data_IF_096420133415
#
_entry.id   IF_096420133415
#
_cell.length_a   1.000
_cell.length_b   1.000
_cell.length_c   1.000
_cell.angle_alpha   90.00
_cell.angle_beta   90.00
_cell.angle_gamma   90.00
#
_symmetry.space_group_name_H-M   'P 1'
#
loop_
_entity.id
_entity.type
_entity.pdbx_description
1 polymer ?
#
# COMPACT_ATOMS: atom_id res chain seq x y z
N UNK A 1 28.02 11.46 6.54
CA UNK A 1 26.98 10.40 6.57
C UNK A 1 25.74 10.94 6.00
N UNK A 2 25.50 10.39 4.81
CA UNK A 2 24.21 10.89 4.37
C UNK A 2 22.75 10.04 5.03
N UNK A 3 22.30 11.36 5.26
CA UNK A 3 20.46 10.61 5.87
C UNK A 3 19.77 10.15 4.84
N UNK A 4 19.30 8.82 5.12
CA UNK A 4 18.34 8.38 4.00
C UNK A 4 16.81 8.02 4.71
N UNK A 5 16.42 8.44 5.78
CA UNK A 5 15.43 8.53 6.66
C UNK A 5 15.49 8.90 7.91
N UNK A 6 14.39 9.44 8.33
CA UNK A 6 14.44 9.81 9.79
C UNK A 6 12.72 9.47 10.15
N UNK A 7 12.94 8.92 11.54
CA UNK A 7 11.04 8.54 11.86
C UNK A 7 11.69 8.91 13.18
N UNK A 8 10.31 9.44 14.37
CA UNK A 8 10.00 9.45 15.57
C UNK A 8 9.38 7.95 16.06
N UNK A 9 9.42 8.08 17.09
CA UNK A 9 8.64 6.55 17.76
C UNK A 9 7.79 7.04 18.75
N UNK A 10 6.29 6.88 18.82
CA UNK A 10 5.93 6.37 20.27
C UNK A 10 4.98 5.52 20.92
N UNK A 11 5.45 5.48 21.72
CA UNK A 11 4.60 4.11 22.61
C UNK A 11 2.94 4.63 22.83
N UNK A 12 2.43 6.13 22.39
CA UNK A 12 0.99 6.20 22.95
C UNK A 12 0.29 5.29 22.56
N UNK A 13 -0.93 4.63 23.53
CA UNK A 13 -1.71 3.78 23.29
C UNK A 13 -2.51 4.19 21.86
N UNK A 14 -2.94 3.49 21.33
CA UNK A 14 -3.60 4.17 19.65
C UNK A 14 -5.50 4.35 20.42
N UNK A 15 -5.54 5.52 20.29
CA UNK A 15 -7.21 5.35 20.57
C UNK A 15 -7.24 5.54 19.04
N UNK A 16 -8.83 4.88 18.83
CA UNK A 16 -9.36 3.55 17.89
C UNK A 16 -9.05 3.56 16.49
N UNK A 17 -8.39 3.07 16.00
CA UNK A 17 -8.60 3.70 14.27
C UNK A 17 -9.28 4.47 13.26
N UNK A 18 -9.35 5.70 13.05
CA UNK A 18 -9.50 6.56 12.41
C UNK A 18 -9.64 6.32 11.26
N UNK A 19 -9.11 5.57 10.26
CA UNK A 19 -9.33 5.31 8.92
C UNK A 19 -10.19 3.86 8.70
N UNK A 20 -10.49 2.59 9.60
CA UNK A 20 -10.39 1.78 10.13
C UNK A 20 -12.11 1.63 9.56
N UNK A 21 -13.06 2.91 10.25
CA UNK A 21 -14.50 2.65 10.31
C UNK A 21 -14.52 3.62 8.76
N UNK A 22 -13.44 3.98 7.59
CA UNK A 22 -14.25 4.60 7.09
C UNK A 22 -13.54 2.86 5.32
N UNK A 23 -13.23 2.17 6.22
CA UNK A 23 -12.68 1.20 5.15
C UNK A 23 -13.55 0.35 5.37
N UNK A 24 -14.47 -0.03 6.64
CA UNK A 24 -15.38 -0.88 6.90
C UNK A 24 -16.77 -0.39 6.06
N UNK A 25 -17.26 1.09 5.98
CA UNK A 25 -18.18 1.53 5.16
C UNK A 25 -18.25 1.49 3.26
N UNK A 26 -16.96 0.59 2.76
CA UNK A 26 -16.91 1.37 1.51
C UNK A 26 -16.65 -0.59 0.57
N UNK A 27 -17.41 -1.75 1.57
CA UNK A 27 -17.90 -3.02 0.91
C UNK A 27 -18.58 -2.51 0.22
N UNK A 28 -18.21 -1.89 -1.16
CA UNK A 28 -19.23 -1.87 -2.28
C UNK A 28 -18.34 -3.14 -3.24
N UNK A 29 -19.32 -2.90 -4.02
CA UNK A 29 -19.11 -4.39 -5.10
C UNK A 29 -18.20 -3.83 -6.03
N UNK A 30 -16.83 -4.86 -6.02
CA UNK A 30 -15.75 -3.97 -6.92
C UNK A 30 -16.22 -3.42 -8.61
N UNK A 31 -15.72 -2.19 -8.90
CA UNK A 31 -16.17 -2.02 -10.41
C UNK A 31 -15.11 -2.67 -11.42
N UNK A 32 -13.97 -3.19 -10.54
CA UNK A 32 -12.79 -4.18 -11.49
C UNK A 32 -12.56 -4.60 -10.71
N UNK A 33 -11.77 -5.41 -10.94
CA UNK A 33 -10.45 -6.84 -10.19
C UNK A 33 -9.44 -7.04 -11.32
N UNK A 34 -8.06 -6.83 -10.46
CA UNK A 34 -6.65 -7.12 -11.05
C UNK A 34 -6.61 -8.62 -10.97
N UNK A 35 -5.66 -9.24 -11.69
CA UNK A 35 -4.80 -10.60 -10.85
C UNK A 35 -3.71 -9.93 -10.61
N UNK A 36 -2.84 -10.92 -10.09
CA UNK A 36 -1.68 -10.62 -9.13
C UNK A 36 -0.79 -10.28 -11.09
N UNK A 37 -1.13 -11.26 -11.65
CA UNK A 37 -0.40 -10.79 -13.32
C UNK A 37 -0.54 -9.67 -14.02
N UNK A 38 -1.52 -9.04 -13.96
CA UNK A 38 -1.81 -7.66 -14.45
C UNK A 38 -1.42 -6.40 -13.49
N UNK A 39 -1.20 -6.76 -12.10
CA UNK A 39 -0.73 -5.98 -11.50
C UNK A 39 0.67 -5.72 -11.37
N UNK A 40 1.49 -6.51 -11.65
CA UNK A 40 3.23 -7.01 -12.11
C UNK A 40 3.21 -6.53 -13.17
N UNK A 41 2.51 -6.71 -14.36
CA UNK A 41 2.77 -6.01 -15.38
C UNK A 41 2.83 -4.77 -15.48
N UNK A 42 2.18 -4.38 -14.81
CA UNK A 42 1.56 -2.74 -14.93
C UNK A 42 2.68 -2.19 -14.35
N UNK A 43 3.39 -2.50 -12.92
CA UNK A 43 4.65 -2.62 -12.21
C UNK A 43 5.70 -2.18 -12.91
N UNK A 44 6.33 -3.60 -13.93
CA UNK A 44 7.07 -3.62 -14.68
C UNK A 44 7.17 -2.55 -15.56
N UNK A 45 5.65 -2.31 -16.40
CA UNK A 45 5.70 -1.06 -17.61
C UNK A 45 5.86 0.06 -16.76
N UNK A 46 6.21 0.27 -15.59
CA UNK A 46 6.23 1.53 -14.99
C UNK A 46 8.00 1.29 -14.60
N UNK A 47 8.69 0.42 -14.91
CA UNK A 47 10.04 0.27 -14.35
C UNK A 47 10.19 -0.04 -12.70
N UNK A 48 9.22 -0.73 -12.50
CA UNK A 48 9.51 -1.35 -11.38
C UNK A 48 9.60 -2.83 -11.24
N UNK A 49 10.69 -3.56 -11.60
CA UNK A 49 10.93 -4.76 -11.02
C UNK A 49 10.81 -5.56 -9.95
N UNK A 50 9.62 -5.95 -9.44
CA UNK A 50 9.79 -6.32 -8.20
C UNK A 50 10.22 -7.97 -8.62
N UNK A 51 11.22 -8.01 -7.30
CA UNK A 51 11.58 -10.07 -7.01
C UNK A 51 10.80 -10.55 -6.25
N UNK A 52 10.82 -12.10 -6.45
CA UNK A 52 9.25 -12.84 -6.32
C UNK A 52 9.08 -13.15 -4.55
N UNK A 53 10.25 -12.35 -4.00
CA UNK A 53 9.82 -11.96 -2.00
C UNK A 53 9.05 -11.04 -2.10
N UNK A 54 8.80 -10.21 -3.13
CA UNK A 54 8.02 -8.84 -2.83
C UNK A 54 7.55 -8.82 -3.96
N UNK A 55 6.53 -9.66 -3.29
CA UNK A 55 5.16 -10.25 -5.17
C UNK A 55 4.06 -10.94 -4.06
N UNK A 56 3.96 -10.18 -3.01
CA UNK A 56 2.73 -10.83 -1.77
C UNK A 56 1.10 -10.81 -2.43
N UNK A 57 1.27 -9.77 -3.82
CA UNK A 57 -0.56 -9.42 -4.29
C UNK A 57 -0.80 -10.49 -4.52
N UNK A 58 -2.16 -11.15 -4.26
CA UNK A 58 -3.30 -12.27 -4.94
C UNK A 58 -4.14 -11.51 -5.75
N UNK A 59 -4.30 -10.41 -5.94
CA UNK A 59 -5.07 -9.49 -6.41
C UNK A 59 -5.80 -8.02 -6.18
N UNK A 60 -6.24 -7.31 -6.71
CA UNK A 60 -6.71 -6.01 -6.09
C UNK A 60 -7.95 -5.61 -7.17
N UNK A 61 -9.06 -5.53 -6.30
CA UNK A 61 -10.40 -4.71 -6.45
C UNK A 61 -10.01 -3.49 -6.60
N UNK A 62 -11.15 -2.88 -7.79
CA UNK A 62 -11.08 -1.72 -8.10
C UNK A 62 -12.43 -1.03 -7.24
N UNK A 63 -12.75 -0.14 -6.28
CA UNK A 63 -13.76 0.28 -6.02
C UNK A 63 -14.49 1.40 -6.20
N UNK A 64 -13.46 2.20 -6.79
CA UNK A 64 -13.45 3.62 -7.69
C UNK A 64 -12.40 4.06 -7.94
N UNK A 65 -12.52 5.32 -8.52
CA UNK A 65 -11.05 5.65 -9.00
C UNK A 65 -10.04 6.22 -7.99
N UNK A 66 -10.23 6.48 -7.00
CA UNK A 66 -9.38 6.87 -5.88
C UNK A 66 -9.62 5.48 -4.74
N UNK A 67 -10.19 4.35 -4.93
CA UNK A 67 -9.77 3.41 -3.42
C UNK A 67 -9.68 1.83 -4.31
N UNK A 68 -9.24 1.09 -3.41
CA UNK A 68 -8.69 -0.11 -3.85
C UNK A 68 -8.49 -1.03 -2.82
N UNK A 69 -8.89 -2.38 -2.68
CA UNK A 69 -8.79 -3.28 -1.64
C UNK A 69 -7.52 -4.39 -2.58
N UNK A 70 -7.02 -4.49 -1.82
CA UNK A 70 -5.76 -5.02 -2.25
C UNK A 70 -5.68 -6.62 -1.09
N UNK A 71 -5.81 -8.02 -2.01
CA UNK A 71 -5.79 -9.34 -1.41
C UNK A 71 -4.08 -9.73 -1.00
N UNK A 72 -3.26 -9.82 -0.17
CA UNK A 72 -2.11 -10.46 0.07
C UNK A 72 -2.10 -12.00 0.64
N UNK A 73 -0.89 -12.34 -0.01
CA UNK A 73 -0.70 -13.56 0.68
C UNK A 73 0.29 -13.48 1.84
N UNK A 74 -0.20 -14.13 2.42
CA UNK A 74 0.43 -14.78 3.97
C UNK A 74 1.92 -15.14 4.15
N UNK A 75 2.98 -14.28 4.18
CA UNK A 75 4.30 -14.94 4.20
C UNK A 75 4.18 -16.03 5.37
N UNK A 76 4.10 -17.36 5.10
CA UNK A 76 4.49 -18.05 6.59
C UNK A 76 6.22 -18.09 6.52
N UNK A 77 6.59 -17.65 6.21
CA UNK A 77 8.27 -17.45 5.77
C UNK A 77 9.30 -16.66 6.66
N UNK A 78 8.49 -15.57 7.81
CA UNK A 78 9.24 -15.07 8.87
C UNK A 78 9.94 -15.89 10.00
N UNK A 79 11.13 -16.58 9.78
CA UNK A 79 11.61 -16.80 11.05
C UNK A 79 11.94 -15.95 12.10
N UNK A 80 11.73 -14.71 11.75
CA UNK A 80 11.66 -13.52 12.44
C UNK A 80 10.26 -12.72 12.96
N UNK A 81 9.75 -12.80 14.18
CA UNK A 81 8.65 -11.55 14.45
C UNK A 81 8.36 -10.84 14.12
N UNK A 82 8.54 -9.85 12.51
CA UNK A 82 8.48 -8.45 13.06
C UNK A 82 7.39 -8.14 13.21
N UNK A 83 7.12 -6.85 13.56
CA UNK A 83 5.73 -6.10 14.34
C UNK A 83 5.22 -5.43 13.32
N UNK A 84 5.15 -5.87 12.25
CA UNK A 84 4.30 -5.84 10.79
C UNK A 84 5.55 -6.05 9.74
N UNK A 85 5.05 -7.30 9.13
CA UNK A 85 5.93 -7.85 7.72
C UNK A 85 5.96 -6.62 7.08
N UNK A 86 7.46 -6.19 6.42
CA UNK A 86 7.54 -5.37 5.25
C UNK A 86 7.28 -5.69 4.36
N UNK A 87 7.28 -6.92 3.50
CA UNK A 87 6.39 -7.30 2.29
C UNK A 87 5.46 -7.20 2.34
N UNK A 88 4.21 -7.56 3.34
CA UNK A 88 3.20 -7.37 3.58
C UNK A 88 2.59 -5.37 3.73
N UNK A 89 3.70 -4.78 3.76
CA UNK A 89 3.18 -3.29 4.17
C UNK A 89 3.71 -2.78 2.41
N UNK A 90 4.52 -2.95 1.66
CA UNK A 90 5.21 -2.37 0.57
C UNK A 90 3.70 -3.27 -0.18
N UNK A 91 3.21 -4.47 -0.38
CA UNK A 91 1.73 -4.88 -0.76
C UNK A 91 0.73 -3.60 -1.12
N UNK A 92 0.63 -2.98 0.05
CA UNK A 92 -0.32 -1.96 -0.08
C UNK A 92 0.34 -0.51 -0.77
N UNK A 93 1.39 -0.21 -0.80
CA UNK A 93 1.80 0.63 -1.87
C UNK A 93 2.07 0.35 -3.45
N UNK A 94 2.03 -0.73 -3.83
CA UNK A 94 2.01 -1.89 -5.34
C UNK A 94 0.45 -1.60 -5.47
N UNK A 95 -0.35 -1.92 -3.95
CA UNK A 95 -1.81 -2.20 -4.76
C UNK A 95 -1.80 -0.45 -5.22
N UNK A 96 -1.75 0.42 -4.79
CA UNK A 96 -1.98 1.91 -4.97
C UNK A 96 -1.46 1.98 -6.26
N UNK A 97 -0.58 1.91 -6.84
CA UNK A 97 -0.39 1.79 -8.15
C UNK A 97 -1.32 1.68 -9.62
N UNK A 98 -2.24 1.14 -8.69
CA UNK A 98 -3.46 0.12 -9.97
C UNK A 98 -4.48 1.19 -9.96
N UNK A 99 -4.51 1.97 -8.97
CA UNK A 99 -5.88 3.05 -8.80
C UNK A 99 -5.59 3.63 -10.51
N UNK A 100 -6.54 3.86 -11.00
CA UNK A 100 -6.96 4.71 -12.40
C UNK A 100 -6.65 6.05 -12.26
N UNK A 101 -6.62 6.70 -11.06
CA UNK A 101 -6.29 8.41 -10.75
C UNK A 101 -4.79 8.40 -10.94
N UNK A 102 -4.36 7.02 -10.78
CA UNK A 102 -2.29 7.35 -10.95
C UNK A 102 -2.15 7.50 -12.50
N UNK A 103 -3.01 6.44 -13.08
CA UNK A 103 -2.38 5.45 -14.36
C UNK A 103 -2.44 7.08 -15.37
N UNK A 104 -3.33 7.97 -15.13
CA UNK A 104 -3.52 9.25 -15.57
C UNK A 104 -2.17 10.16 -15.84
N UNK A 105 -0.86 10.02 -15.41
CA UNK A 105 0.39 10.57 -15.41
C UNK A 105 0.91 9.43 -16.54
N UNK A 106 1.24 9.23 -17.66
CA UNK A 106 2.05 8.96 -18.38
C UNK A 106 3.61 9.38 -18.68
N UNK A 107 4.35 7.95 -18.39
CA UNK A 107 5.98 7.98 -18.44
C UNK A 107 6.51 8.07 -17.03
N UNK A 108 5.84 8.82 -15.86
CA UNK A 108 6.21 8.71 -14.36
C UNK A 108 5.82 7.39 -13.74
N UNK A 109 6.49 7.03 -12.39
CA UNK A 109 6.19 6.21 -11.25
C UNK A 109 6.14 6.86 -10.18
N UNK A 110 5.53 6.67 -9.43
CA UNK A 110 4.99 7.00 -8.05
C UNK A 110 5.93 6.37 -6.99
N UNK A 111 7.00 6.86 -6.40
CA UNK A 111 7.73 6.49 -5.40
C UNK A 111 7.30 6.79 -3.93
N UNK A 112 7.38 6.13 -2.69
CA UNK A 112 7.04 6.43 -1.79
C UNK A 112 8.29 7.50 -0.80
N UNK A 113 7.88 8.74 -0.34
CA UNK A 113 8.61 9.37 -0.07
C UNK A 113 8.63 10.01 1.49
N UNK A 114 7.50 9.96 2.11
CA UNK A 114 7.29 10.06 3.35
C UNK A 114 5.77 9.39 3.79
N UNK A 115 5.59 9.15 5.33
CA UNK A 115 4.40 8.98 5.75
C UNK A 115 4.83 10.15 6.89
N UNK A 116 2.88 10.38 7.10
CA UNK A 116 2.80 11.16 8.51
C UNK A 116 2.76 10.55 9.22
N UNK A 117 1.98 9.39 9.42
CA UNK A 117 2.27 8.31 10.93
C UNK A 117 2.15 7.12 10.29
N UNK A 118 2.81 6.27 11.01
CA UNK A 118 2.26 4.72 10.58
C UNK A 118 2.04 4.23 12.21
N UNK A 119 0.70 3.04 12.49
CA UNK A 119 0.31 2.86 13.50
C UNK A 119 0.25 1.62 13.33
N UNK A 120 0.60 1.04 14.23
CA UNK A 120 0.25 -0.13 14.82
C UNK A 120 -0.64 -0.80 16.20
N UNK A 121 -1.52 -1.62 15.43
CA UNK A 121 -2.52 -1.66 16.29
C UNK A 121 -2.87 -2.82 17.11
N UNK A 122 -2.57 -3.90 16.10
CA UNK A 122 -2.48 -5.48 16.86
C UNK A 122 -1.07 -6.04 15.98
N UNK A 123 0.44 -6.31 16.68
CA UNK A 123 1.34 -6.42 16.84
C UNK A 123 1.26 -8.16 16.66
N UNK A 124 2.14 -8.58 15.38
CA UNK A 124 2.16 -10.02 15.30
C UNK A 124 1.14 -10.54 14.78
N UNK A 125 0.07 -9.77 14.13
CA UNK A 125 -1.27 -10.40 13.66
C UNK A 125 -0.77 -10.26 12.24
N UNK A 126 -0.83 -11.03 11.18
CA UNK A 126 -0.95 -11.31 10.03
C UNK A 126 -1.29 -10.36 9.21
N UNK A 127 -1.33 -9.55 8.33
CA UNK A 127 -2.15 -9.03 7.85
C UNK A 127 -2.33 -9.75 6.31
N UNK A 128 -4.09 -9.69 5.61
CA UNK A 128 -4.50 -10.89 4.70
C UNK A 128 -4.66 -9.30 3.54
N UNK A 129 -5.14 -8.22 3.61
CA UNK A 129 -6.00 -7.24 2.64
C UNK A 129 -5.34 -6.23 3.18
N UNK A 130 -5.22 -5.05 2.62
CA UNK A 130 -5.14 -3.74 2.74
C UNK A 130 -6.19 -2.97 1.31
N UNK A 131 -6.93 -1.43 2.23
CA UNK A 131 -7.52 -0.78 1.52
C UNK A 131 -6.90 0.61 1.00
N UNK A 132 -7.09 0.78 0.20
CA UNK A 132 -5.89 2.35 -0.19
C UNK A 132 -7.02 3.54 -0.65
N UNK A 133 -6.70 4.21 0.05
CA UNK A 133 -7.64 5.57 -0.18
C UNK A 133 -6.58 6.40 -0.90
N UNK A 134 -6.58 6.77 -1.72
CA UNK A 134 -6.39 8.00 -2.54
C UNK A 134 -6.95 9.11 -2.46
N UNK A 135 -6.22 10.29 -1.84
CA UNK A 135 -6.71 11.39 -1.23
C UNK A 135 -6.46 12.76 -2.38
N UNK A 136 -5.34 12.90 -3.07
CA UNK A 136 -4.94 13.60 -4.10
C UNK A 136 -4.12 12.55 -4.93
N UNK A 137 -3.99 13.22 -6.03
CA UNK A 137 -3.12 13.24 -7.35
C UNK A 137 -3.02 14.04 -7.75
N UNK A 138 -1.91 14.33 -8.32
CA UNK A 138 -1.19 15.53 -9.52
C UNK A 138 -0.26 14.78 -10.41
N UNK A 139 0.27 16.08 -10.93
CA UNK A 139 1.81 15.57 -12.20
C UNK A 139 2.70 15.04 -11.45
N UNK A 140 2.59 15.27 -9.88
CA UNK A 140 4.03 15.14 -9.10
C UNK A 140 4.02 14.36 -7.95
N UNK A 141 2.89 14.55 -7.80
CA UNK A 141 2.66 13.45 -6.07
C UNK A 141 1.06 13.23 -5.91
N UNK A 142 1.41 11.85 -5.24
CA UNK A 142 0.50 11.59 -4.61
C UNK A 142 0.01 11.69 -3.21
N UNK A 143 -1.04 11.43 -2.65
CA UNK A 143 -1.50 11.22 -1.01
C UNK A 143 -2.34 10.46 -0.94
N UNK A 144 -1.96 9.36 -0.49
CA UNK A 144 -2.95 8.31 0.16
C UNK A 144 -2.63 7.69 1.65
N UNK A 145 -4.19 6.87 2.16
CA UNK A 145 -3.95 6.41 3.56
C UNK A 145 -4.55 5.17 2.76
N UNK A 146 -3.64 4.16 3.80
CA UNK A 146 -3.41 2.87 3.61
C UNK A 146 -3.84 2.09 5.40
N UNK A 147 -4.96 1.05 5.10
CA UNK A 147 -4.99 0.84 5.96
C UNK A 147 -5.17 -1.35 6.04
N UNK A 148 -4.54 -1.96 7.03
CA UNK A 148 -4.32 -3.17 6.97
C UNK A 148 -5.11 -4.19 7.80
N UNK A 149 -5.80 -5.07 7.32
CA UNK A 149 -6.88 -5.94 7.87
C UNK A 149 -6.04 -7.57 7.81
N UNK A 150 -6.36 -8.03 8.81
CA UNK A 150 -6.36 -9.65 8.74
C UNK A 150 -7.55 -10.61 8.09
N UNK A 151 -7.42 -11.52 7.92
CA UNK A 151 -8.39 -12.23 7.79
C UNK A 151 -10.24 -12.14 7.87
N UNK A 152 -9.75 -11.81 9.50
CA UNK A 152 -11.16 -11.76 10.33
C UNK A 152 -11.41 -10.37 10.21
N UNK A 153 -11.16 -9.58 9.01
CA UNK A 153 -11.29 -7.82 8.98
C UNK A 153 -10.70 -6.92 9.91
N UNK A 154 -9.91 -7.37 10.99
CA UNK A 154 -9.58 -6.33 12.38
C UNK A 154 -8.51 -5.94 11.52
N UNK A 155 -8.43 -4.57 11.88
CA UNK A 155 -7.80 -3.09 11.97
C UNK A 155 -6.29 -3.92 12.16
N UNK A 156 -4.91 -4.28 11.65
CA UNK A 156 -3.75 -4.48 11.91
C UNK A 156 -3.10 -3.28 12.13
N UNK A 157 -2.89 -2.21 11.27
CA UNK A 157 -2.09 -1.70 10.98
C UNK A 157 -2.50 -0.24 10.48
N UNK A 158 -2.72 1.02 9.96
CA UNK A 158 -2.65 2.42 9.26
C UNK A 158 -1.56 2.74 8.79
N UNK A 159 -1.50 3.22 7.78
CA UNK A 159 -0.30 4.35 7.12
C UNK A 159 -1.28 5.71 6.61
N UNK A 160 -1.19 6.53 7.37
CA UNK A 160 -1.64 7.71 7.16
C UNK A 160 -0.78 8.84 6.47
N UNK A 161 -1.21 9.54 5.58
CA UNK A 161 -0.63 10.71 4.90
C UNK A 161 0.53 10.31 4.38
N UNK A 162 0.49 9.13 3.50
CA UNK A 162 1.60 8.89 2.80
C UNK A 162 2.04 9.58 1.33
N UNK A 163 2.68 10.14 1.15
CA UNK A 163 3.12 11.10 0.21
C UNK A 163 4.14 10.27 -0.69
N UNK A 164 3.73 10.23 -1.73
CA UNK A 164 4.63 9.41 -3.17
C UNK A 164 4.84 10.75 -4.24
N UNK A 165 6.16 10.51 -4.55
CA UNK A 165 6.51 11.87 -5.60
C UNK A 165 6.73 10.66 -6.52
N UNK A 166 6.34 11.83 -8.18
CA UNK A 166 6.40 11.28 -9.24
C UNK A 166 7.85 11.40 -10.04
N UNK A 167 8.40 10.34 -10.08
CA UNK A 167 9.59 9.98 -10.89
C UNK A 167 9.64 9.42 -12.36
N UNK A 168 10.87 10.02 -12.91
CA UNK A 168 10.61 9.59 -13.92
C UNK A 168 12.33 8.18 -13.96
N UNK A 169 11.90 7.11 -13.62
CA UNK A 169 13.14 6.24 -13.90
C UNK A 169 14.13 6.09 -15.47
N UNK A 170 15.05 6.38 -15.25
CA UNK A 170 16.03 5.97 -16.50
C UNK A 170 15.97 4.69 -16.84
N UNK A 171 15.31 4.47 -18.13
CA UNK A 171 15.27 3.14 -18.50
C UNK A 171 16.74 2.93 -18.83
N UNK A 172 17.17 1.68 -18.10
CA UNK A 172 18.73 0.91 -18.29
C UNK A 172 18.73 0.66 -19.76
N UNK A 173 19.94 1.63 -20.13
CA UNK A 173 20.37 1.28 -21.64
C UNK A 173 20.47 -0.35 -22.01
#
# INVERSE_FOLDING_TARGET
>A
WIHHARASFSAARPSFAVIGRRALRNSGKAKSSLKASDVYGLAAAMQLDYGPAFRPILGVDLLDDNTASVRLETSATADEPFLLDPILLDGGLQGGLCLPALGAVHGKTFLPTRFERVRVLQPGRNIAVCDVFLKRADSHSALADIVYRDHDGVVVAEMIGGRSMAVRLKGGD
#
